data_IF_709662548863
#
_entry.id   IF_709662548863
#
_cell.length_a   1.000
_cell.length_b   1.000
_cell.length_c   1.000
_cell.angle_alpha   90.00
_cell.angle_beta   90.00
_cell.angle_gamma   90.00
#
_symmetry.space_group_name_H-M   'P 1'
#
loop_
_entity.id
_entity.type
_entity.pdbx_description
1 polymer ?
2 polymer ?
3 polymer ?
4 water ?
#
# COMPACT_ATOMS: atom_id res chain seq x y z
N UNK A 6 -21.63 21.09 20.16
CA UNK A 6 -22.46 22.26 19.95
C UNK A 6 -23.36 22.10 18.74
N UNK A 7 -22.81 22.51 17.58
CA UNK A 7 -23.44 22.37 16.28
C UNK A 7 -22.32 22.32 15.25
N UNK A 8 -22.54 21.68 14.09
CA UNK A 8 -21.41 21.31 13.23
C UNK A 8 -20.73 22.53 12.60
N UNK A 9 -19.40 22.57 12.70
CA UNK A 9 -18.66 23.59 11.99
C UNK A 9 -18.88 23.58 10.49
N UNK A 10 -19.13 22.40 9.92
CA UNK A 10 -19.25 22.30 8.46
C UNK A 10 -20.50 22.99 7.94
N UNK A 11 -21.52 23.18 8.78
CA UNK A 11 -22.70 23.95 8.46
C UNK A 11 -22.61 25.39 8.92
N UNK A 12 -21.56 25.76 9.66
CA UNK A 12 -21.51 27.08 10.28
C UNK A 12 -20.21 27.82 9.95
N UNK A 13 -19.15 27.59 10.74
CA UNK A 13 -17.89 28.29 10.52
C UNK A 13 -17.30 27.99 9.15
N UNK A 14 -17.66 26.85 8.57
CA UNK A 14 -17.11 26.48 7.27
C UNK A 14 -18.05 26.80 6.14
N UNK A 15 -19.27 27.23 6.45
CA UNK A 15 -20.25 27.51 5.42
C UNK A 15 -19.94 28.84 4.74
N UNK A 16 -20.27 28.90 3.46
CA UNK A 16 -19.89 30.02 2.61
C UNK A 16 -21.10 30.43 1.77
N UNK A 17 -21.00 31.62 1.17
CA UNK A 17 -22.03 32.12 0.27
C UNK A 17 -21.54 32.18 -1.16
N UNK B 1 -17.40 15.78 -17.09
CA UNK B 1 -17.89 16.21 -15.78
C UNK B 1 -16.74 16.63 -14.86
N UNK B 2 -16.83 16.35 -13.56
CA UNK B 2 -15.85 16.86 -12.59
C UNK B 2 -14.54 16.08 -12.73
N UNK B 3 -13.44 16.81 -12.95
CA UNK B 3 -12.11 16.23 -13.05
C UNK B 3 -11.16 16.98 -12.14
N UNK B 4 -10.29 16.24 -11.49
CA UNK B 4 -9.29 16.78 -10.59
C UNK B 4 -7.97 16.20 -11.07
N UNK B 5 -7.22 16.97 -11.85
CA UNK B 5 -6.02 16.48 -12.51
C UNK B 5 -4.80 16.98 -11.71
N UNK B 6 -4.08 16.04 -11.13
CA UNK B 6 -2.96 16.31 -10.26
C UNK B 6 -1.65 16.28 -11.04
N UNK B 7 -0.65 17.00 -10.52
CA UNK B 7 0.63 17.03 -11.20
C UNK B 7 1.36 15.70 -11.00
N UNK B 8 2.45 15.54 -11.75
CA UNK B 8 3.13 14.25 -11.82
C UNK B 8 3.95 13.92 -10.59
N UNK B 9 4.30 12.64 -10.51
CA UNK B 9 5.13 12.11 -9.44
C UNK B 9 6.41 12.96 -9.30
N UNK B 10 6.77 13.22 -8.06
CA UNK B 10 7.96 14.00 -7.75
C UNK B 10 8.95 13.14 -6.99
N UNK B 11 10.23 13.36 -7.27
CA UNK B 11 11.32 12.76 -6.51
C UNK B 11 12.25 13.90 -6.11
N UNK B 12 12.44 14.09 -4.81
CA UNK B 12 13.13 15.27 -4.32
C UNK B 12 14.13 14.89 -3.24
N UNK B 13 15.12 15.79 -3.04
CA UNK B 13 16.09 15.62 -1.97
C UNK B 13 15.57 16.30 -0.71
N UNK B 14 15.90 15.81 0.48
CA UNK B 14 15.46 16.53 1.68
C UNK B 14 16.03 17.95 1.68
N UNK B 15 15.25 18.88 2.19
CA UNK B 15 15.60 20.28 2.15
C UNK B 15 15.08 21.04 0.95
N UNK B 16 14.80 20.36 -0.16
CA UNK B 16 14.22 21.07 -1.29
C UNK B 16 12.80 21.50 -0.98
N UNK B 17 12.32 22.48 -1.73
CA UNK B 17 10.94 22.87 -1.64
C UNK B 17 10.14 22.15 -2.71
N UNK B 18 8.82 22.17 -2.58
CA UNK B 18 7.96 21.47 -3.51
C UNK B 18 6.55 22.02 -3.42
N UNK B 19 5.98 22.36 -4.58
CA UNK B 19 4.58 22.72 -4.71
C UNK B 19 3.96 21.80 -5.75
N UNK B 20 2.96 21.03 -5.34
CA UNK B 20 2.22 20.17 -6.25
C UNK B 20 0.88 20.82 -6.51
N UNK B 21 0.25 20.43 -7.61
CA UNK B 21 -0.93 21.12 -8.11
C UNK B 21 -2.05 20.13 -8.39
N UNK B 22 -3.26 20.67 -8.43
CA UNK B 22 -4.44 19.91 -8.80
C UNK B 22 -5.31 20.85 -9.62
N UNK B 23 -5.54 20.50 -10.88
CA UNK B 23 -6.31 21.33 -11.80
C UNK B 23 -7.74 20.82 -11.85
N UNK B 24 -8.69 21.69 -11.51
CA UNK B 24 -10.10 21.32 -11.40
C UNK B 24 -10.91 21.82 -12.59
N UNK B 25 -11.90 21.02 -13.00
CA UNK B 25 -12.83 21.44 -14.04
C UNK B 25 -14.15 20.74 -13.83
N UNK B 26 -15.18 21.20 -14.55
CA UNK B 26 -16.49 20.59 -14.48
C UNK B 26 -17.41 21.13 -13.40
N UNK B 27 -16.96 22.12 -12.63
CA UNK B 27 -17.81 22.73 -11.63
C UNK B 27 -17.29 24.15 -11.38
N UNK B 28 -18.02 24.88 -10.55
CA UNK B 28 -17.64 26.24 -10.18
C UNK B 28 -16.57 26.19 -9.09
N UNK B 29 -15.32 26.46 -9.50
CA UNK B 29 -14.13 26.25 -8.66
C UNK B 29 -14.19 27.02 -7.34
N UNK B 30 -14.84 28.18 -7.33
CA UNK B 30 -14.88 29.03 -6.14
C UNK B 30 -16.05 28.70 -5.20
N UNK B 31 -16.94 27.78 -5.57
CA UNK B 31 -18.09 27.46 -4.73
C UNK B 31 -17.88 26.16 -3.94
N UNK B 32 -16.71 25.52 -4.05
CA UNK B 32 -16.43 24.27 -3.32
C UNK B 32 -15.13 24.38 -2.54
N UNK B 33 -15.15 23.95 -1.29
CA UNK B 33 -13.90 23.63 -0.60
C UNK B 33 -13.17 22.54 -1.37
N UNK B 34 -11.85 22.65 -1.42
CA UNK B 34 -10.98 21.66 -2.06
C UNK B 34 -9.72 21.52 -1.19
N UNK B 35 -9.24 20.29 -1.05
CA UNK B 35 -8.14 20.00 -0.14
C UNK B 35 -7.23 18.82 -0.46
N UNK B 36 -6.47 18.38 0.54
CA UNK B 36 -5.41 17.41 0.34
C UNK B 36 -5.42 16.34 1.41
N UNK B 37 -5.11 15.11 1.00
CA UNK B 37 -5.04 13.96 1.89
C UNK B 37 -3.70 13.27 1.65
N UNK B 38 -2.97 13.00 2.72
CA UNK B 38 -1.71 12.28 2.64
C UNK B 38 -1.95 10.81 2.95
N UNK B 39 -1.24 9.94 2.23
CA UNK B 39 -1.25 8.53 2.55
C UNK B 39 0.19 8.06 2.44
N UNK B 40 0.82 7.88 3.59
CA UNK B 40 2.15 7.34 3.63
C UNK B 40 2.11 5.87 3.24
N UNK B 41 3.20 5.33 2.72
CA UNK B 41 3.19 3.95 2.22
C UNK B 41 2.66 3.00 3.28
N UNK B 42 1.65 2.22 2.91
CA UNK B 42 1.09 1.20 3.77
C UNK B 42 0.22 1.69 4.92
N UNK B 43 -0.11 2.98 4.96
CA UNK B 43 -0.90 3.48 6.08
C UNK B 43 -2.19 4.13 5.57
N UNK B 44 -2.92 4.75 6.49
CA UNK B 44 -4.24 5.27 6.21
C UNK B 44 -4.23 6.67 5.61
N UNK B 45 -5.45 7.15 5.34
CA UNK B 45 -5.66 8.51 4.86
C UNK B 45 -5.56 9.51 6.01
N UNK B 46 -4.84 10.60 5.78
CA UNK B 46 -4.73 11.68 6.75
C UNK B 46 -5.24 12.98 6.13
N UNK B 47 -6.30 13.52 6.72
CA UNK B 47 -6.85 14.78 6.22
C UNK B 47 -5.90 15.91 6.54
N UNK B 48 -5.39 16.59 5.51
CA UNK B 48 -4.36 17.61 5.73
C UNK B 48 -4.97 18.99 5.92
N UNK B 49 -5.88 19.36 5.03
CA UNK B 49 -6.54 20.65 5.06
C UNK B 49 -7.26 20.91 3.76
N UNK B 50 -7.94 22.06 3.71
CA UNK B 50 -8.82 22.43 2.61
C UNK B 50 -8.74 23.93 2.42
N UNK B 51 -9.13 24.38 1.22
CA UNK B 51 -9.14 25.79 0.89
C UNK B 51 -10.43 26.10 0.14
N UNK B 52 -10.99 27.29 0.39
CA UNK B 52 -12.18 27.73 -0.30
C UNK B 52 -11.77 28.80 -1.30
N UNK B 53 -11.58 28.48 -2.57
CA UNK B 53 -10.99 29.47 -3.50
C UNK B 53 -11.82 30.74 -3.66
N UNK B 54 -13.08 30.75 -3.22
CA UNK B 54 -13.87 31.97 -3.28
C UNK B 54 -13.33 33.09 -2.39
N UNK B 55 -12.72 32.74 -1.27
CA UNK B 55 -12.16 33.78 -0.40
C UNK B 55 -10.80 33.40 0.19
N UNK B 56 -10.16 32.34 -0.32
CA UNK B 56 -8.85 31.86 0.09
C UNK B 56 -8.79 31.38 1.53
N UNK B 57 -9.92 31.32 2.22
CA UNK B 57 -9.94 30.79 3.58
C UNK B 57 -9.42 29.35 3.59
N UNK B 58 -8.70 28.98 4.65
CA UNK B 58 -8.11 27.66 4.75
C UNK B 58 -8.40 27.03 6.12
N UNK B 59 -8.34 25.71 6.14
CA UNK B 59 -8.40 24.88 7.34
C UNK B 59 -7.28 23.85 7.26
N UNK B 60 -6.65 23.57 8.39
CA UNK B 60 -5.62 22.57 8.47
C UNK B 60 -5.90 21.70 9.68
N UNK B 61 -5.50 20.44 9.61
CA UNK B 61 -5.45 19.61 10.81
C UNK B 61 -4.14 19.86 11.55
N UNK B 62 -4.15 19.72 12.87
CA UNK B 62 -3.00 20.15 13.70
C UNK B 62 -1.66 19.59 13.23
N UNK B 63 -1.56 18.29 12.87
CA UNK B 63 -0.24 17.78 12.46
C UNK B 63 0.33 18.41 11.19
N UNK B 64 -0.49 19.14 10.43
CA UNK B 64 -0.03 19.77 9.21
C UNK B 64 -0.03 21.29 9.29
N UNK B 65 -0.72 21.83 10.29
CA UNK B 65 -0.59 23.25 10.60
C UNK B 65 0.87 23.63 10.78
N UNK B 66 1.31 24.60 10.00
CA UNK B 66 2.68 25.08 10.09
C UNK B 66 3.70 24.18 9.41
N UNK B 67 3.27 23.12 8.75
CA UNK B 67 4.11 22.22 7.98
C UNK B 67 3.99 22.45 6.48
N UNK B 68 2.77 22.69 6.01
CA UNK B 68 2.47 22.84 4.60
C UNK B 68 1.61 24.07 4.42
N UNK B 69 1.54 24.54 3.18
CA UNK B 69 0.69 25.66 2.83
C UNK B 69 -0.18 25.26 1.65
N UNK B 70 -1.49 25.46 1.80
CA UNK B 70 -2.46 25.21 0.74
C UNK B 70 -2.93 26.55 0.19
N UNK B 71 -2.82 26.72 -1.12
CA UNK B 71 -3.25 27.93 -1.81
C UNK B 71 -4.11 27.53 -2.98
N UNK B 72 -4.68 28.53 -3.65
CA UNK B 72 -5.39 28.29 -4.91
C UNK B 72 -5.25 29.51 -5.80
N UNK B 73 -5.43 29.26 -7.09
CA UNK B 73 -5.35 30.29 -8.11
C UNK B 73 -6.66 30.26 -8.87
N UNK B 74 -7.56 31.20 -8.53
CA UNK B 74 -8.87 31.28 -9.17
C UNK B 74 -8.77 31.34 -10.68
N UNK B 75 -7.77 32.08 -11.19
CA UNK B 75 -7.72 32.35 -12.63
C UNK B 75 -7.43 31.09 -13.44
N UNK B 76 -6.79 30.08 -12.85
CA UNK B 76 -6.52 28.85 -13.57
C UNK B 76 -7.15 27.65 -12.89
N UNK B 77 -8.09 27.90 -11.96
CA UNK B 77 -8.85 26.85 -11.27
C UNK B 77 -7.94 25.75 -10.75
N UNK B 78 -6.89 26.15 -10.06
CA UNK B 78 -5.88 25.20 -9.60
C UNK B 78 -5.61 25.41 -8.12
N UNK B 79 -5.55 24.29 -7.39
CA UNK B 79 -5.19 24.26 -5.98
C UNK B 79 -3.80 23.66 -5.81
N UNK B 80 -3.12 24.06 -4.74
CA UNK B 80 -1.71 23.75 -4.54
C UNK B 80 -1.46 23.30 -3.11
N UNK B 81 -0.39 22.55 -2.96
CA UNK B 81 0.13 22.09 -1.68
C UNK B 81 1.63 22.28 -1.71
N UNK B 82 2.17 22.97 -0.69
CA UNK B 82 3.55 23.44 -0.73
C UNK B 82 4.29 23.13 0.57
N UNK B 83 5.50 22.60 0.43
CA UNK B 83 6.44 22.43 1.52
C UNK B 83 7.64 23.34 1.31
N UNK B 84 8.11 23.98 2.40
CA UNK B 84 9.33 24.77 2.27
C UNK B 84 10.56 23.88 2.26
N UNK B 85 10.67 22.97 3.23
CA UNK B 85 11.81 22.05 3.34
C UNK B 85 11.27 20.64 3.53
N UNK B 86 11.20 19.88 2.45
CA UNK B 86 10.79 18.49 2.51
C UNK B 86 11.74 17.69 3.41
N UNK B 87 11.16 16.75 4.14
CA UNK B 87 11.95 15.71 4.80
C UNK B 87 11.57 14.34 4.25
N UNK B 88 12.39 13.34 4.60
CA UNK B 88 12.17 11.99 4.07
C UNK B 88 10.77 11.48 4.41
N UNK B 89 10.28 11.79 5.62
CA UNK B 89 8.97 11.28 6.01
C UNK B 89 7.81 11.99 5.31
N UNK B 90 8.07 12.97 4.45
CA UNK B 90 7.03 13.48 3.55
C UNK B 90 6.78 12.56 2.37
N UNK B 91 7.51 11.45 2.28
CA UNK B 91 7.30 10.47 1.23
C UNK B 91 5.95 9.79 1.41
N UNK B 92 5.07 9.93 0.42
CA UNK B 92 3.69 9.49 0.55
C UNK B 92 2.96 9.76 -0.74
N UNK B 93 1.78 9.16 -0.86
CA UNK B 93 0.83 9.59 -1.87
C UNK B 93 0.03 10.77 -1.34
N UNK B 94 -0.19 11.76 -2.21
CA UNK B 94 -0.95 12.97 -1.88
C UNK B 94 -2.13 13.08 -2.81
N UNK B 95 -3.35 12.97 -2.26
CA UNK B 95 -4.58 13.10 -3.02
C UNK B 95 -5.14 14.51 -2.88
N UNK B 96 -5.50 15.09 -4.00
CA UNK B 96 -6.40 16.23 -4.04
C UNK B 96 -7.84 15.70 -4.10
N UNK B 97 -8.75 16.40 -3.44
CA UNK B 97 -10.13 15.95 -3.44
C UNK B 97 -11.01 17.15 -3.18
N UNK B 98 -12.14 17.21 -3.88
CA UNK B 98 -13.08 18.29 -3.69
C UNK B 98 -14.13 17.85 -2.69
N UNK B 99 -14.54 18.76 -1.79
CA UNK B 99 -15.65 18.45 -0.90
C UNK B 99 -16.90 18.20 -1.75
N UNK B 100 -17.73 17.26 -1.31
CA UNK B 100 -18.76 16.68 -2.15
C UNK B 100 -20.06 17.46 -2.28
N UNK B 101 -20.10 18.68 -1.76
CA UNK B 101 -21.27 19.54 -1.87
C UNK B 101 -20.79 20.97 -1.79
N UNK B 102 -21.46 21.91 -2.44
CA UNK B 102 -20.92 23.26 -2.53
C UNK B 102 -21.19 24.07 -1.28
N UNK B 103 -20.29 25.01 -1.03
CA UNK B 103 -20.45 26.12 -0.09
C UNK B 103 -20.44 25.70 1.37
N UNK B 104 -20.25 24.42 1.67
CA UNK B 104 -20.24 23.97 3.04
C UNK B 104 -19.17 22.91 3.21
N UNK B 105 -18.86 22.60 4.46
CA UNK B 105 -17.96 21.51 4.72
C UNK B 105 -18.62 20.18 4.48
N UNK B 106 -17.80 19.14 4.37
CA UNK B 106 -18.34 17.81 4.22
C UNK B 106 -17.28 16.83 3.79
N UNK B 107 -17.75 15.64 3.42
CA UNK B 107 -16.94 14.57 2.90
C UNK B 107 -16.26 14.99 1.59
N UNK B 108 -15.39 14.11 1.11
CA UNK B 108 -14.62 14.34 -0.12
C UNK B 108 -15.22 13.54 -1.27
N UNK B 109 -15.60 14.22 -2.35
CA UNK B 109 -16.07 13.56 -3.57
C UNK B 109 -16.17 14.58 -4.69
N UNK B 110 -15.50 14.33 -5.82
CA UNK B 110 -14.60 13.21 -6.12
C UNK B 110 -13.17 13.44 -5.67
N UNK B 111 -12.33 12.43 -5.90
CA UNK B 111 -10.92 12.45 -5.58
C UNK B 111 -10.07 12.54 -6.83
N UNK B 112 -8.93 13.21 -6.73
CA UNK B 112 -7.91 13.07 -7.74
C UNK B 112 -7.26 11.69 -7.72
N UNK B 113 -6.44 11.44 -8.74
CA UNK B 113 -5.76 10.15 -8.90
C UNK B 113 -4.45 10.07 -8.10
N UNK B 114 -3.99 11.18 -7.56
CA UNK B 114 -2.88 11.13 -6.64
C UNK B 114 -1.59 11.59 -7.27
N UNK B 115 -0.70 12.12 -6.43
CA UNK B 115 0.67 12.42 -6.79
C UNK B 115 1.57 11.74 -5.78
N UNK B 116 2.45 10.86 -6.26
CA UNK B 116 3.43 10.22 -5.42
C UNK B 116 4.62 11.13 -5.20
N UNK B 117 4.97 11.38 -3.94
CA UNK B 117 6.14 12.17 -3.62
C UNK B 117 7.14 11.28 -2.90
N UNK B 118 8.34 11.16 -3.46
CA UNK B 118 9.46 10.46 -2.86
C UNK B 118 10.51 11.51 -2.48
N UNK B 119 10.83 11.59 -1.19
CA UNK B 119 11.88 12.46 -0.69
C UNK B 119 12.99 11.58 -0.16
N UNK B 120 14.16 11.67 -0.77
CA UNK B 120 15.29 10.87 -0.34
C UNK B 120 16.58 11.56 -0.75
N UNK B 121 17.63 11.31 0.03
CA UNK B 121 18.94 11.79 -0.35
C UNK B 121 19.58 10.96 -1.46
N UNK B 122 18.99 9.82 -1.82
CA UNK B 122 19.56 8.94 -2.85
C UNK B 122 19.45 9.58 -4.22
N UNK B 123 20.31 9.12 -5.13
CA UNK B 123 20.25 9.52 -6.53
C UNK B 123 19.80 8.33 -7.39
N UNK B 124 19.31 8.66 -8.57
CA UNK B 124 18.83 7.66 -9.50
C UNK B 124 19.89 6.60 -9.75
N UNK B 125 19.48 5.34 -9.70
CA UNK B 125 20.38 4.22 -9.95
C UNK B 125 19.54 3.08 -10.51
N UNK B 126 20.03 2.44 -11.56
CA UNK B 126 19.38 1.28 -12.11
C UNK B 126 19.67 0.03 -11.29
N UNK B 127 18.75 -0.92 -11.28
CA UNK B 127 18.94 -2.14 -10.50
C UNK B 127 19.96 -3.10 -11.11
N UNK B 128 20.56 -3.90 -10.26
CA UNK B 128 21.19 -5.14 -10.69
C UNK B 128 20.18 -6.28 -10.55
N UNK B 129 20.18 -7.19 -11.52
CA UNK B 129 19.19 -8.26 -11.58
C UNK B 129 19.90 -9.59 -11.38
N UNK B 130 19.60 -10.24 -10.29
CA UNK B 130 20.29 -11.48 -10.03
C UNK B 130 19.35 -12.67 -10.11
N UNK B 131 19.82 -13.81 -10.61
CA UNK B 131 18.94 -14.98 -10.70
C UNK B 131 18.73 -15.63 -9.35
N UNK B 132 17.51 -16.12 -9.12
CA UNK B 132 17.19 -16.99 -8.00
C UNK B 132 16.90 -18.36 -8.61
N UNK B 133 17.92 -19.22 -8.64
CA UNK B 133 17.90 -20.41 -9.46
C UNK B 133 17.07 -21.52 -8.82
N UNK B 134 16.41 -22.36 -9.63
CA UNK B 134 15.40 -23.30 -9.10
C UNK B 134 15.84 -24.18 -7.94
N UNK B 135 16.88 -25.00 -8.13
CA UNK B 135 17.49 -25.87 -7.11
C UNK B 135 16.93 -27.27 -6.82
N UNK B 136 15.76 -27.63 -7.38
CA UNK B 136 14.93 -28.67 -6.79
C UNK B 136 14.90 -29.91 -7.69
N UNK B 137 15.91 -30.10 -8.56
CA UNK B 137 16.11 -31.21 -9.52
C UNK B 137 14.87 -31.59 -10.33
N UNK B 138 15.06 -31.87 -11.62
CA UNK B 138 13.93 -32.07 -12.53
C UNK B 138 13.17 -33.38 -12.29
N UNK B 139 13.70 -34.32 -11.51
CA UNK B 139 13.07 -35.63 -11.34
C UNK B 139 12.40 -35.81 -9.98
N UNK B 140 12.03 -34.70 -9.34
CA UNK B 140 11.37 -34.75 -8.04
C UNK B 140 9.87 -35.00 -8.16
N UNK B 141 9.27 -34.65 -9.29
CA UNK B 141 7.84 -34.86 -9.44
C UNK B 141 7.00 -33.83 -8.74
N UNK B 142 7.62 -32.79 -8.16
CA UNK B 142 6.89 -31.76 -7.49
C UNK B 142 7.01 -30.40 -8.14
N UNK B 143 6.99 -29.36 -7.32
CA UNK B 143 6.95 -27.99 -7.80
C UNK B 143 8.26 -27.31 -7.42
N UNK B 144 8.76 -26.49 -8.32
CA UNK B 144 9.99 -25.75 -8.08
C UNK B 144 9.67 -24.27 -8.10
N UNK B 145 10.45 -23.50 -7.33
CA UNK B 145 10.34 -22.05 -7.34
C UNK B 145 11.63 -21.47 -7.90
N UNK B 146 11.49 -20.38 -8.64
CA UNK B 146 12.65 -19.67 -9.16
C UNK B 146 12.26 -18.20 -9.30
N UNK B 147 13.27 -17.35 -9.42
CA UNK B 147 12.97 -15.93 -9.39
C UNK B 147 14.13 -15.07 -9.82
N UNK B 148 13.93 -13.77 -9.65
CA UNK B 148 14.91 -12.75 -9.95
C UNK B 148 14.92 -11.76 -8.81
N UNK B 149 16.11 -11.46 -8.31
CA UNK B 149 16.32 -10.43 -7.30
C UNK B 149 16.70 -9.13 -8.00
N UNK B 150 15.83 -8.12 -7.87
CA UNK B 150 16.01 -6.83 -8.51
C UNK B 150 16.44 -5.88 -7.41
N UNK B 151 17.75 -5.67 -7.29
CA UNK B 151 18.33 -5.09 -6.10
C UNK B 151 18.95 -3.74 -6.40
N UNK B 152 18.82 -2.84 -5.42
CA UNK B 152 19.59 -1.60 -5.35
C UNK B 152 19.29 -0.48 -6.35
N UNK B 153 18.03 -0.29 -6.70
CA UNK B 153 17.63 0.80 -7.56
C UNK B 153 16.95 1.98 -6.86
N UNK B 154 16.99 3.13 -7.53
CA UNK B 154 16.27 4.30 -7.09
C UNK B 154 15.95 5.15 -8.33
N UNK B 155 14.74 5.73 -8.39
CA UNK B 155 13.65 5.55 -7.42
C UNK B 155 12.72 4.43 -7.88
N UNK B 156 11.60 4.27 -7.18
CA UNK B 156 10.48 3.47 -7.67
C UNK B 156 9.96 4.06 -8.98
N UNK B 157 9.38 3.23 -9.87
CA UNK B 157 9.17 1.79 -9.71
C UNK B 157 9.91 0.97 -10.74
N UNK B 158 9.91 -0.35 -10.55
CA UNK B 158 10.40 -1.30 -11.54
C UNK B 158 9.24 -2.18 -11.98
N UNK B 159 9.29 -2.65 -13.21
CA UNK B 159 8.32 -3.63 -13.67
C UNK B 159 9.04 -4.94 -13.95
N UNK B 160 8.36 -6.05 -13.68
CA UNK B 160 8.92 -7.36 -13.92
C UNK B 160 7.90 -8.18 -14.68
N UNK B 161 8.33 -8.81 -15.77
CA UNK B 161 7.55 -9.81 -16.47
C UNK B 161 8.43 -11.05 -16.64
N UNK B 162 7.79 -12.17 -16.98
CA UNK B 162 8.48 -13.43 -17.20
C UNK B 162 8.17 -13.95 -18.59
N UNK B 163 9.22 -14.42 -19.27
CA UNK B 163 9.14 -14.87 -20.66
C UNK B 163 8.33 -13.89 -21.50
N UNK B 164 8.64 -12.61 -21.32
CA UNK B 164 8.04 -11.50 -22.08
C UNK B 164 6.54 -11.45 -21.94
N UNK B 165 6.00 -11.98 -20.84
CA UNK B 165 4.57 -11.93 -20.60
C UNK B 165 3.84 -13.24 -20.85
N UNK B 166 4.51 -14.23 -21.45
CA UNK B 166 3.91 -15.55 -21.64
C UNK B 166 3.84 -16.37 -20.35
N UNK B 167 4.53 -15.96 -19.29
CA UNK B 167 4.52 -16.69 -18.02
C UNK B 167 3.88 -15.78 -16.98
N UNK B 168 2.60 -16.01 -16.69
CA UNK B 168 1.90 -15.23 -15.69
C UNK B 168 1.32 -16.08 -14.57
N UNK B 169 1.14 -17.37 -14.80
CA UNK B 169 0.58 -18.25 -13.78
C UNK B 169 1.66 -18.58 -12.75
N UNK B 170 1.30 -18.45 -11.47
CA UNK B 170 2.22 -18.74 -10.40
C UNK B 170 3.25 -17.67 -10.11
N UNK B 171 3.17 -16.52 -10.77
CA UNK B 171 4.15 -15.45 -10.61
C UNK B 171 3.74 -14.57 -9.44
N UNK B 172 4.69 -14.31 -8.53
CA UNK B 172 4.53 -13.32 -7.47
C UNK B 172 5.68 -12.33 -7.57
N UNK B 173 5.34 -11.07 -7.82
CA UNK B 173 6.29 -9.97 -7.80
C UNK B 173 5.99 -9.16 -6.55
N UNK B 174 6.94 -9.16 -5.61
CA UNK B 174 6.71 -8.60 -4.28
C UNK B 174 6.83 -7.08 -4.26
N UNK B 175 6.15 -6.42 -3.35
CA UNK B 175 6.36 -4.99 -3.18
C UNK B 175 7.82 -4.73 -2.86
N UNK B 176 8.36 -3.66 -3.41
CA UNK B 176 9.73 -3.26 -3.09
C UNK B 176 9.86 -2.97 -1.60
N UNK B 177 11.03 -3.27 -1.05
CA UNK B 177 11.43 -2.81 0.29
C UNK B 177 12.52 -1.76 0.16
N UNK B 178 12.43 -0.73 0.99
CA UNK B 178 13.48 0.28 1.12
C UNK B 178 14.54 -0.27 2.05
N UNK B 179 15.73 -0.52 1.51
CA UNK B 179 16.87 -0.97 2.31
C UNK B 179 17.44 0.19 3.12
N UNK B 180 18.19 -0.14 4.18
CA UNK B 180 18.73 0.89 5.05
C UNK B 180 19.70 1.81 4.30
N UNK B 181 20.35 1.28 3.26
CA UNK B 181 21.17 2.11 2.40
C UNK B 181 20.37 3.13 1.60
N UNK B 182 19.04 3.13 1.68
CA UNK B 182 18.24 4.07 0.92
C UNK B 182 17.94 3.65 -0.51
N UNK B 183 18.36 2.47 -0.93
CA UNK B 183 18.02 1.90 -2.23
C UNK B 183 16.95 0.83 -2.07
N UNK B 184 16.08 0.73 -3.08
CA UNK B 184 15.01 -0.26 -3.07
C UNK B 184 15.51 -1.62 -3.55
N UNK B 185 14.72 -2.64 -3.24
CA UNK B 185 15.03 -4.01 -3.61
C UNK B 185 13.73 -4.82 -3.64
N UNK B 186 13.58 -5.66 -4.66
CA UNK B 186 12.42 -6.55 -4.69
C UNK B 186 12.78 -7.86 -5.37
N UNK B 187 11.96 -8.86 -5.10
CA UNK B 187 12.05 -10.13 -5.80
C UNK B 187 10.75 -10.40 -6.54
N UNK B 188 10.89 -11.03 -7.70
CA UNK B 188 9.81 -11.64 -8.44
C UNK B 188 10.08 -13.14 -8.54
N UNK B 189 9.08 -13.95 -8.20
CA UNK B 189 9.26 -15.39 -8.14
C UNK B 189 8.15 -16.03 -8.96
N UNK B 190 8.36 -17.28 -9.32
CA UNK B 190 7.33 -18.05 -10.00
C UNK B 190 7.51 -19.51 -9.61
N UNK B 191 6.41 -20.23 -9.46
CA UNK B 191 6.46 -21.65 -9.23
C UNK B 191 6.04 -22.36 -10.50
N UNK B 192 6.79 -23.41 -10.83
CA UNK B 192 6.62 -24.18 -12.05
C UNK B 192 6.82 -25.64 -11.71
N UNK B 193 6.31 -26.55 -12.53
CA UNK B 193 6.59 -27.96 -12.28
C UNK B 193 8.09 -28.22 -12.37
N UNK B 194 8.60 -29.03 -11.44
CA UNK B 194 10.01 -29.41 -11.52
C UNK B 194 10.34 -30.06 -12.85
N UNK B 195 9.41 -30.85 -13.39
CA UNK B 195 9.66 -31.63 -14.60
C UNK B 195 9.93 -30.72 -15.79
N UNK B 196 9.52 -29.45 -15.71
CA UNK B 196 9.78 -28.47 -16.74
C UNK B 196 11.18 -27.85 -16.66
N UNK B 197 11.94 -28.11 -15.58
CA UNK B 197 13.18 -27.35 -15.37
C UNK B 197 14.21 -27.60 -16.47
N UNK B 198 14.35 -28.84 -16.93
CA UNK B 198 15.35 -29.12 -17.95
C UNK B 198 14.97 -28.68 -19.36
N UNK B 199 13.68 -28.59 -19.65
CA UNK B 199 13.17 -28.33 -20.99
C UNK B 199 12.89 -26.84 -21.23
N UNK B 200 12.12 -26.22 -20.33
CA UNK B 200 11.64 -24.86 -20.50
C UNK B 200 12.67 -23.86 -19.98
N UNK B 201 12.82 -22.76 -20.70
CA UNK B 201 13.72 -21.66 -20.34
C UNK B 201 12.91 -20.55 -19.68
N UNK B 202 13.47 -19.97 -18.62
CA UNK B 202 12.79 -18.98 -17.79
C UNK B 202 13.62 -17.70 -17.75
N UNK B 203 13.01 -16.59 -18.18
CA UNK B 203 13.70 -15.31 -18.33
C UNK B 203 12.83 -14.23 -17.72
N UNK B 204 13.40 -13.46 -16.79
CA UNK B 204 12.68 -12.34 -16.22
C UNK B 204 13.08 -11.05 -16.92
N UNK B 205 12.10 -10.20 -17.19
CA UNK B 205 12.28 -8.98 -17.95
C UNK B 205 12.04 -7.80 -17.02
N UNK B 206 13.10 -7.09 -16.66
CA UNK B 206 13.05 -6.02 -15.68
C UNK B 206 13.24 -4.69 -16.41
N UNK B 207 12.31 -3.77 -16.20
CA UNK B 207 12.43 -2.42 -16.72
C UNK B 207 12.43 -1.44 -15.55
N UNK B 208 13.43 -0.55 -15.52
CA UNK B 208 13.46 0.60 -14.60
C UNK B 208 13.56 1.87 -15.45
N UNK B 209 12.40 2.50 -15.69
CA UNK B 209 12.25 3.72 -16.48
C UNK B 209 13.19 4.84 -16.04
N UNK B 210 13.18 5.27 -14.76
CA UNK B 210 13.96 6.47 -14.39
C UNK B 210 15.45 6.38 -14.70
N UNK B 211 16.00 5.20 -14.93
CA UNK B 211 17.40 5.03 -15.30
C UNK B 211 17.54 4.49 -16.72
N UNK B 212 16.42 4.28 -17.42
CA UNK B 212 16.41 3.63 -18.72
C UNK B 212 17.24 2.36 -18.69
N UNK B 213 17.06 1.59 -17.62
CA UNK B 213 17.62 0.24 -17.51
C UNK B 213 16.54 -0.76 -17.91
N UNK B 214 16.85 -1.58 -18.91
CA UNK B 214 16.02 -2.72 -19.27
C UNK B 214 16.92 -3.94 -19.29
N UNK B 215 16.54 -4.99 -18.56
CA UNK B 215 17.39 -6.16 -18.37
C UNK B 215 16.56 -7.43 -18.51
N UNK B 216 17.05 -8.37 -19.31
CA UNK B 216 16.49 -9.71 -19.40
C UNK B 216 17.47 -10.67 -18.74
N UNK B 217 17.04 -11.36 -17.70
CA UNK B 217 17.92 -12.26 -16.97
C UNK B 217 17.40 -13.68 -17.14
N UNK B 218 18.24 -14.54 -17.69
CA UNK B 218 17.92 -15.96 -17.80
C UNK B 218 18.19 -16.65 -16.47
N UNK B 219 17.25 -17.47 -16.04
CA UNK B 219 17.43 -18.26 -14.84
C UNK B 219 17.05 -19.72 -15.11
N UNK C 1 -10.83 18.59 18.60
CA UNK C 1 -10.41 17.73 17.51
C UNK C 1 -10.97 16.32 17.62
N UNK C 2 -11.88 15.95 16.73
CA UNK C 2 -12.61 14.70 16.87
C UNK C 2 -11.75 13.56 16.38
N UNK C 3 -11.56 12.56 17.23
CA UNK C 3 -10.83 11.34 16.90
C UNK C 3 -11.80 10.27 16.42
N UNK C 4 -11.39 9.55 15.36
CA UNK C 4 -12.21 8.50 14.74
C UNK C 4 -11.48 7.17 14.87
N UNK C 5 -12.08 6.24 15.61
CA UNK C 5 -11.48 4.95 15.90
C UNK C 5 -12.29 3.85 15.22
N UNK C 6 -11.67 3.14 14.30
CA UNK C 6 -12.34 2.02 13.67
C UNK C 6 -11.92 0.73 14.35
N UNK C 7 -12.77 -0.27 14.23
CA UNK C 7 -12.49 -1.61 14.70
C UNK C 7 -13.19 -2.63 13.79
N UNK C 8 -12.55 -3.77 13.52
CA UNK C 8 -11.16 -3.99 13.96
C UNK C 8 -10.23 -3.32 12.98
N UNK C 9 -8.92 -3.33 13.25
CA UNK C 9 -7.96 -2.86 12.27
C UNK C 9 -8.00 -3.73 11.02
N UNK C 10 -8.18 -5.03 11.20
CA UNK C 10 -8.14 -5.98 10.10
C UNK C 10 -9.27 -6.97 10.32
N UNK C 11 -9.93 -7.36 9.25
CA UNK C 11 -11.16 -8.14 9.35
C UNK C 11 -11.12 -9.21 8.27
N UNK C 12 -11.31 -10.46 8.65
CA UNK C 12 -11.30 -11.58 7.73
C UNK C 12 -12.68 -12.22 7.77
N UNK C 13 -13.38 -12.21 6.63
CA UNK C 13 -14.76 -12.67 6.54
C UNK C 13 -14.83 -13.68 5.40
N UNK C 14 -15.52 -14.79 5.64
CA UNK C 14 -15.70 -15.79 4.60
C UNK C 14 -16.63 -15.27 3.52
N UNK C 15 -16.38 -15.69 2.29
CA UNK C 15 -17.22 -15.29 1.18
C UNK C 15 -18.67 -15.62 1.49
N UNK C 16 -19.59 -14.71 1.16
CA UNK C 16 -20.99 -14.93 1.43
C UNK C 16 -21.43 -14.65 2.84
N UNK C 17 -20.53 -14.29 3.75
CA UNK C 17 -20.84 -14.03 5.16
C UNK C 17 -20.89 -12.53 5.44
N UNK C 18 -21.48 -12.19 6.59
CA UNK C 18 -21.67 -10.79 6.96
C UNK C 18 -20.35 -10.19 7.46
N UNK C 19 -20.05 -8.99 7.01
CA UNK C 19 -18.86 -8.26 7.47
C UNK C 19 -19.32 -6.98 8.12
N UNK C 20 -18.79 -6.72 9.32
CA UNK C 20 -19.23 -5.62 10.17
C UNK C 20 -18.01 -4.79 10.55
N UNK C 21 -18.03 -3.51 10.20
CA UNK C 21 -16.93 -2.61 10.47
C UNK C 21 -17.46 -1.45 11.29
N UNK C 22 -16.83 -1.23 12.43
CA UNK C 22 -17.33 -0.27 13.41
C UNK C 22 -16.47 0.99 13.38
N UNK C 23 -17.10 2.10 13.73
CA UNK C 23 -16.48 3.41 13.74
C UNK C 23 -17.05 4.16 14.93
N UNK C 24 -16.17 4.65 15.79
CA UNK C 24 -16.57 5.36 16.99
C UNK C 24 -15.91 6.72 16.99
N UNK C 25 -16.69 7.75 17.24
CA UNK C 25 -16.18 9.10 17.37
C UNK C 25 -16.07 9.48 18.84
N UNK C 26 -15.10 10.35 19.12
CA UNK C 26 -14.89 10.84 20.48
C UNK C 26 -15.95 11.86 20.89
N UNK C 27 -16.57 12.52 19.91
CA UNK C 27 -17.72 13.38 20.12
C UNK C 27 -18.84 12.91 19.22
N UNK C 28 -20.06 13.28 19.59
CA UNK C 28 -21.20 12.93 18.77
C UNK C 28 -21.14 13.66 17.43
N UNK C 29 -21.55 12.95 16.37
CA UNK C 29 -21.69 13.53 15.05
C UNK C 29 -23.12 13.79 14.69
N UNK C 30 -24.03 13.70 15.66
CA UNK C 30 -25.45 13.94 15.45
C UNK C 30 -25.73 15.42 15.70
N UNK C 31 -26.23 16.10 14.68
CA UNK C 31 -26.67 17.47 14.82
C UNK C 31 -28.12 17.42 15.24
N UNK C 32 -28.42 17.85 16.47
CA UNK C 32 -29.76 17.66 16.99
C UNK C 32 -30.81 18.42 16.20
N UNK C 33 -30.39 19.50 15.53
CA UNK C 33 -31.36 20.35 14.85
C UNK C 33 -31.95 19.67 13.61
N UNK C 34 -31.11 19.10 12.74
CA UNK C 34 -31.64 18.38 11.58
C UNK C 34 -31.61 16.87 11.76
N UNK C 35 -31.20 16.40 12.89
CA UNK C 35 -31.11 14.98 13.13
C UNK C 35 -30.19 14.24 12.14
N UNK C 36 -29.16 14.89 11.67
CA UNK C 36 -28.25 14.29 10.71
C UNK C 36 -26.94 13.91 11.38
N UNK C 37 -26.39 12.77 10.96
CA UNK C 37 -25.09 12.28 11.39
C UNK C 37 -24.03 12.63 10.35
N UNK C 38 -22.97 13.31 10.80
CA UNK C 38 -21.97 13.88 9.88
C UNK C 38 -20.82 12.86 9.75
N UNK C 39 -21.11 11.79 9.00
CA UNK C 39 -20.27 10.59 8.94
C UNK C 39 -20.28 10.02 7.53
N UNK C 40 -19.11 9.83 6.95
CA UNK C 40 -18.96 9.22 5.63
C UNK C 40 -18.16 7.92 5.71
N UNK C 41 -18.45 7.00 4.80
CA UNK C 41 -17.65 5.80 4.62
C UNK C 41 -17.02 5.81 3.24
N UNK C 42 -15.75 5.40 3.19
CA UNK C 42 -14.99 5.31 1.95
C UNK C 42 -14.46 3.88 1.76
N UNK C 43 -14.33 3.48 0.50
CA UNK C 43 -13.71 2.22 0.15
C UNK C 43 -12.48 2.51 -0.70
N UNK C 44 -11.35 1.90 -0.35
CA UNK C 44 -10.12 2.06 -1.14
C UNK C 44 -9.57 0.70 -1.52
N UNK C 45 -9.61 0.40 -2.80
CA UNK C 45 -8.98 -0.82 -3.30
C UNK C 45 -7.52 -0.56 -3.60
N UNK C 46 -6.67 -1.60 -3.59
CA UNK C 46 -5.23 -1.36 -3.70
C UNK C 46 -4.86 -0.72 -5.04
N UNK C 47 -3.97 0.26 -4.97
CA UNK C 47 -3.57 0.99 -6.16
C UNK C 47 -4.56 2.02 -6.66
N UNK C 48 -5.58 2.33 -5.89
CA UNK C 48 -6.61 3.23 -6.37
C UNK C 48 -6.92 4.29 -5.32
N UNK C 49 -7.42 5.44 -5.74
CA UNK C 49 -7.88 6.45 -4.78
C UNK C 49 -9.09 5.96 -4.00
N UNK C 50 -9.33 6.51 -2.82
CA UNK C 50 -10.55 6.19 -2.08
C UNK C 50 -11.79 6.58 -2.86
N UNK C 51 -12.88 5.87 -2.60
CA UNK C 51 -14.16 6.14 -3.24
C UNK C 51 -15.23 6.28 -2.16
N UNK C 52 -16.09 7.28 -2.33
CA UNK C 52 -17.17 7.48 -1.38
C UNK C 52 -18.23 6.39 -1.53
N UNK C 53 -18.60 5.76 -0.42
CA UNK C 53 -19.69 4.79 -0.42
C UNK C 53 -20.96 5.35 0.21
N UNK C 54 -20.83 5.97 1.37
CA UNK C 54 -21.96 6.34 2.20
C UNK C 54 -21.71 7.75 2.72
N UNK C 55 -22.72 8.61 2.61
CA UNK C 55 -22.74 9.88 3.32
C UNK C 55 -23.91 9.88 4.27
N UNK C 56 -23.88 10.85 5.20
CA UNK C 56 -24.91 11.03 6.23
C UNK C 56 -25.17 9.72 6.97
N UNK C 57 -24.10 8.95 7.18
CA UNK C 57 -24.21 7.67 7.88
C UNK C 57 -25.03 6.67 7.07
N UNK C 58 -26.35 6.82 7.13
CA UNK C 58 -27.25 5.93 6.41
C UNK C 58 -27.74 6.33 5.02
N UNK C 59 -26.86 6.22 4.04
CA UNK C 59 -27.13 6.73 2.70
C UNK C 59 -25.99 6.37 1.74
N UNK C 60 -26.24 5.41 0.86
CA UNK C 60 -25.23 4.97 -0.11
C UNK C 60 -25.27 5.87 -1.31
N UNK C 61 -24.11 6.06 -1.91
CA UNK C 61 -24.03 6.69 -3.22
C UNK C 61 -24.80 5.86 -4.23
N UNK C 62 -25.13 6.49 -5.35
CA UNK C 62 -25.79 5.81 -6.44
C UNK C 62 -24.87 4.73 -6.99
N UNK C 63 -25.43 3.55 -7.25
CA UNK C 63 -24.64 2.47 -7.80
C UNK C 63 -23.90 1.66 -6.78
N UNK C 64 -23.93 2.04 -5.50
CA UNK C 64 -23.34 1.19 -4.47
C UNK C 64 -24.21 -0.05 -4.27
N UNK C 65 -23.64 -1.25 -4.38
CA UNK C 65 -24.43 -2.49 -4.29
C UNK C 65 -25.24 -2.57 -3.00
N UNK C 66 -26.41 -3.21 -3.12
CA UNK C 66 -27.37 -3.30 -2.02
C UNK C 66 -26.86 -4.10 -0.83
N UNK C 67 -25.77 -4.85 -0.98
CA UNK C 67 -25.23 -5.54 0.18
C UNK C 67 -24.51 -4.60 1.14
N UNK C 68 -24.27 -3.36 0.73
CA UNK C 68 -23.71 -2.37 1.64
C UNK C 68 -24.83 -1.62 2.35
N UNK C 69 -24.71 -1.49 3.67
CA UNK C 69 -25.55 -0.58 4.42
C UNK C 69 -24.71 0.12 5.49
N UNK C 70 -25.13 1.32 5.84
CA UNK C 70 -24.53 2.06 6.95
C UNK C 70 -25.59 2.29 8.03
N UNK C 71 -25.18 2.13 9.28
CA UNK C 71 -26.10 2.27 10.39
C UNK C 71 -25.41 3.02 11.53
N UNK C 72 -26.18 3.31 12.57
CA UNK C 72 -25.67 3.96 13.76
C UNK C 72 -26.05 5.42 13.81
N UNK C 73 -25.59 6.06 14.88
CA UNK C 73 -25.95 7.44 15.18
C UNK C 73 -25.11 7.87 16.37
N UNK C 74 -25.00 9.17 16.56
CA UNK C 74 -24.26 9.69 17.69
C UNK C 74 -22.76 9.46 17.53
N UNK C 75 -22.20 8.61 18.39
CA UNK C 75 -20.79 8.23 18.35
C UNK C 75 -20.50 6.83 17.84
N UNK C 76 -21.52 6.07 17.43
CA UNK C 76 -21.33 4.66 17.15
C UNK C 76 -21.94 4.36 15.78
N UNK C 77 -21.11 3.99 14.81
CA UNK C 77 -21.57 3.74 13.46
C UNK C 77 -21.02 2.42 12.94
N UNK C 78 -21.76 1.83 12.01
CA UNK C 78 -21.42 0.53 11.48
C UNK C 78 -21.62 0.49 9.98
N UNK C 79 -20.61 0.03 9.27
CA UNK C 79 -20.71 -0.35 7.87
C UNK C 79 -20.91 -1.86 7.81
N UNK C 80 -21.95 -2.27 7.10
CA UNK C 80 -22.31 -3.68 7.00
C UNK C 80 -22.25 -4.12 5.56
N UNK C 81 -21.56 -5.21 5.31
CA UNK C 81 -21.64 -5.95 4.06
C UNK C 81 -22.40 -7.22 4.38
N UNK C 82 -23.63 -7.33 3.87
CA UNK C 82 -24.50 -8.42 4.29
C UNK C 82 -23.94 -9.77 3.86
N UNK C 83 -23.28 -9.81 2.71
CA UNK C 83 -22.83 -11.07 2.12
C UNK C 83 -21.56 -10.77 1.34
N UNK C 84 -20.41 -11.08 1.94
CA UNK C 84 -19.14 -10.60 1.40
C UNK C 84 -18.85 -11.24 0.06
N UNK C 85 -18.52 -10.41 -0.92
CA UNK C 85 -18.14 -10.92 -2.23
C UNK C 85 -16.67 -10.58 -2.48
N UNK C 86 -16.10 -11.26 -3.48
CA UNK C 86 -14.67 -11.10 -3.80
C UNK C 86 -14.34 -9.65 -4.09
N UNK C 87 -15.21 -8.96 -4.80
CA UNK C 87 -14.91 -7.59 -5.20
C UNK C 87 -14.85 -6.63 -4.02
N UNK C 88 -15.24 -7.04 -2.81
CA UNK C 88 -15.32 -6.17 -1.65
C UNK C 88 -14.03 -6.08 -0.85
N UNK C 89 -13.03 -6.87 -1.18
CA UNK C 89 -11.77 -6.81 -0.45
C UNK C 89 -11.19 -5.42 -0.63
N UNK C 90 -10.92 -4.74 0.48
CA UNK C 90 -10.51 -3.35 0.42
C UNK C 90 -10.16 -2.91 1.84
N UNK C 91 -9.68 -1.68 1.92
CA UNK C 91 -9.61 -0.94 3.17
C UNK C 91 -10.77 0.04 3.19
N UNK C 92 -11.51 0.06 4.28
CA UNK C 92 -12.64 0.97 4.47
C UNK C 92 -12.27 2.00 5.53
N UNK C 93 -12.61 3.26 5.25
CA UNK C 93 -12.38 4.37 6.17
C UNK C 93 -13.71 5.04 6.49
N UNK C 94 -13.93 5.32 7.77
CA UNK C 94 -14.95 6.32 8.07
C UNK C 94 -14.29 7.70 8.15
N UNK C 95 -15.12 8.74 8.10
CA UNK C 95 -14.68 10.12 8.21
C UNK C 95 -15.81 10.97 8.75
N UNK C 96 -15.51 11.80 9.74
CA UNK C 96 -16.48 12.74 10.27
C UNK C 96 -16.30 14.07 9.56
N UNK C 97 -17.41 14.70 9.20
CA UNK C 97 -17.37 16.04 8.62
C UNK C 97 -18.21 16.99 9.43
N UNK C 98 -18.20 16.76 10.74
CA UNK C 98 -18.94 17.59 11.69
C UNK C 98 -18.19 18.87 12.03
N UNK C 99 -16.96 18.75 12.51
CA UNK C 99 -16.08 19.86 12.84
C UNK C 99 -14.75 19.64 12.14
N UNK C 100 -14.23 20.70 11.52
CA UNK C 100 -12.88 20.69 10.96
C UNK C 100 -11.84 20.54 12.11
N UNK C 101 -10.79 19.74 11.90
CA UNK C 101 -10.48 19.01 10.66
C UNK C 101 -11.40 17.83 10.47
N UNK C 102 -11.78 17.51 9.22
CA UNK C 102 -12.69 16.40 8.93
C UNK C 102 -11.90 15.09 8.94
N UNK C 103 -11.68 14.55 10.14
CA UNK C 103 -10.71 13.49 10.34
C UNK C 103 -11.20 12.12 9.88
N UNK C 104 -10.28 11.31 9.38
CA UNK C 104 -10.56 9.95 8.97
C UNK C 104 -10.34 8.99 10.13
N UNK C 105 -11.05 7.86 10.07
CA UNK C 105 -10.69 6.73 10.89
C UNK C 105 -9.39 6.15 10.38
N UNK C 106 -8.83 5.22 11.15
CA UNK C 106 -7.50 4.73 10.78
C UNK C 106 -7.57 3.66 9.70
N UNK C 107 -8.76 3.18 9.35
CA UNK C 107 -8.91 2.22 8.28
C UNK C 107 -9.14 0.82 8.82
N UNK C 108 -9.99 0.08 8.16
CA UNK C 108 -10.21 -1.32 8.43
C UNK C 108 -9.94 -2.12 7.18
N UNK C 109 -8.97 -2.99 7.23
CA UNK C 109 -8.61 -3.86 6.14
C UNK C 109 -9.50 -5.11 6.10
N UNK C 110 -10.30 -5.24 5.07
CA UNK C 110 -11.16 -6.37 4.93
C UNK C 110 -10.58 -7.36 3.95
N UNK C 111 -10.35 -8.59 4.38
CA UNK C 111 -9.85 -9.63 3.52
C UNK C 111 -10.81 -10.82 3.45
N UNK C 112 -10.66 -11.69 2.48
CA UNK C 112 -11.37 -12.97 2.45
C UNK C 112 -10.74 -13.88 3.50
N UNK C 113 -11.57 -14.47 4.35
CA UNK C 113 -11.15 -15.61 5.17
C UNK C 113 -11.35 -16.90 4.39
N UNK C 114 -10.30 -17.70 4.29
CA UNK C 114 -10.39 -19.02 3.66
C UNK C 114 -9.77 -20.03 4.62
N UNK C 115 -9.83 -21.30 4.25
CA UNK C 115 -9.21 -22.32 5.07
C UNK C 115 -7.71 -22.07 5.23
N UNK C 116 -7.19 -22.45 6.38
CA UNK C 116 -5.76 -22.30 6.65
C UNK C 116 -4.97 -23.07 5.61
N UNK C 117 -3.93 -22.41 5.08
CA UNK C 117 -3.04 -23.04 4.11
C UNK C 117 -1.61 -22.79 4.56
N UNK C 118 -0.84 -23.86 4.70
CA UNK C 118 0.55 -23.75 5.10
C UNK C 118 1.41 -23.27 3.94
N UNK C 119 2.47 -22.51 4.24
CA UNK C 119 3.35 -22.06 3.16
C UNK C 119 4.15 -23.22 2.58
N UNK C 120 4.46 -23.09 1.29
CA UNK C 120 5.56 -23.80 0.67
C UNK C 120 6.79 -22.93 0.81
N UNK C 121 7.86 -23.48 1.36
CA UNK C 121 9.04 -22.69 1.73
C UNK C 121 10.19 -23.07 0.82
N UNK C 122 10.84 -22.06 0.22
CA UNK C 122 11.97 -22.24 -0.69
C UNK C 122 13.09 -21.30 -0.26
N UNK C 123 14.34 -21.77 -0.33
CA UNK C 123 15.47 -20.94 0.07
C UNK C 123 16.45 -20.82 -1.09
N UNK C 124 16.95 -19.60 -1.31
CA UNK C 124 17.79 -19.28 -2.47
C UNK C 124 19.12 -18.72 -2.01
N UNK C 125 20.23 -19.40 -2.29
CA UNK C 125 21.54 -18.83 -1.98
C UNK C 125 21.81 -17.60 -2.83
N UNK C 126 22.77 -16.76 -2.42
CA UNK C 126 23.18 -15.66 -3.31
C UNK C 126 23.74 -16.22 -4.59
N UNK C 127 23.50 -15.50 -5.68
CA UNK C 127 23.98 -15.90 -6.99
C UNK C 127 25.46 -15.60 -7.12
N UNK C 128 26.12 -16.36 -8.00
CA UNK C 128 27.52 -16.10 -8.30
C UNK C 128 27.73 -14.68 -8.80
N UNK C 129 26.84 -14.21 -9.68
CA UNK C 129 26.87 -12.83 -10.17
C UNK C 129 26.87 -11.83 -9.03
N UNK C 130 25.88 -11.90 -8.14
CA UNK C 130 25.85 -10.98 -7.02
C UNK C 130 27.10 -11.13 -6.17
N UNK C 131 27.53 -12.36 -5.96
CA UNK C 131 28.72 -12.63 -5.15
C UNK C 131 29.87 -11.72 -5.57
N UNK C 132 29.98 -11.45 -6.87
CA UNK C 132 31.04 -10.60 -7.38
C UNK C 132 31.12 -9.29 -6.61
N UNK C 133 29.98 -8.60 -6.55
CA UNK C 133 29.84 -7.39 -5.75
C UNK C 133 29.87 -7.82 -4.30
N UNK C 134 30.61 -7.10 -3.48
CA UNK C 134 30.86 -7.55 -2.11
C UNK C 134 29.57 -7.61 -1.32
N UNK C 135 28.46 -8.04 -1.96
CA UNK C 135 27.15 -8.19 -1.34
C UNK C 135 26.61 -9.60 -1.55
N UNK C 136 25.92 -10.11 -0.53
CA UNK C 136 25.24 -11.39 -0.56
C UNK C 136 23.84 -11.20 -0.03
N UNK C 137 22.85 -11.70 -0.77
CA UNK C 137 21.44 -11.70 -0.36
C UNK C 137 20.97 -13.14 -0.36
N UNK C 138 20.50 -13.61 0.79
CA UNK C 138 19.88 -14.93 0.90
C UNK C 138 18.38 -14.74 0.99
N UNK C 139 17.62 -15.37 0.09
CA UNK C 139 16.18 -15.13 -0.03
C UNK C 139 15.42 -16.36 0.42
N UNK C 140 14.39 -16.15 1.24
CA UNK C 140 13.48 -17.19 1.67
C UNK C 140 12.09 -16.83 1.17
N UNK C 141 11.47 -17.72 0.40
CA UNK C 141 10.13 -17.52 -0.14
C UNK C 141 9.12 -18.39 0.60
N UNK C 142 8.06 -17.76 1.10
CA UNK C 142 6.90 -18.45 1.66
C UNK C 142 5.76 -18.27 0.66
N UNK C 143 5.25 -19.36 0.11
CA UNK C 143 4.36 -19.27 -1.03
C UNK C 143 2.98 -19.79 -0.68
N UNK C 144 1.97 -18.99 -1.02
CA UNK C 144 0.55 -19.39 -1.06
C UNK C 144 -0.07 -19.86 0.25
N UNK C 145 0.17 -19.07 1.30
CA UNK C 145 -0.38 -19.41 2.60
C UNK C 145 -1.53 -18.52 3.07
N UNK C 146 -2.21 -18.98 4.10
CA UNK C 146 -3.28 -18.24 4.76
C UNK C 146 -3.45 -18.77 6.17
N UNK C 147 -3.59 -17.88 7.18
CA UNK C 147 -3.67 -16.41 7.13
C UNK C 147 -2.32 -15.77 6.92
N UNK C 148 -2.34 -14.44 6.85
CA UNK C 148 -1.17 -13.67 6.44
C UNK C 148 -0.07 -13.64 7.49
N UNK C 149 -0.37 -14.00 8.73
CA UNK C 149 0.65 -13.96 9.78
C UNK C 149 1.67 -15.07 9.57
N UNK C 150 2.96 -14.74 9.62
CA UNK C 150 3.98 -15.78 9.50
C UNK C 150 5.26 -15.25 10.13
N UNK C 151 6.11 -16.16 10.62
CA UNK C 151 7.40 -15.77 11.18
C UNK C 151 8.53 -16.47 10.43
N UNK C 152 9.50 -15.69 10.00
CA UNK C 152 10.72 -16.19 9.40
C UNK C 152 11.87 -15.90 10.35
N UNK C 153 12.66 -16.92 10.65
CA UNK C 153 13.89 -16.70 11.38
C UNK C 153 15.04 -17.22 10.53
N UNK C 154 16.11 -16.45 10.48
CA UNK C 154 17.30 -16.81 9.74
C UNK C 154 18.36 -17.34 10.69
N UNK C 155 19.00 -18.44 10.31
CA UNK C 155 20.12 -18.99 11.06
C UNK C 155 21.32 -19.08 10.13
N UNK C 156 22.50 -18.76 10.67
CA UNK C 156 23.75 -18.84 9.93
C UNK C 156 24.72 -19.62 10.80
N UNK C 157 25.13 -20.82 10.35
CA UNK C 157 25.87 -21.77 11.19
C UNK C 157 25.19 -21.90 12.56
N UNK C 158 23.86 -22.00 12.52
CA UNK C 158 22.97 -22.12 13.68
C UNK C 158 22.96 -20.91 14.59
N UNK C 159 23.56 -19.79 14.18
CA UNK C 159 23.49 -18.55 14.95
C UNK C 159 22.29 -17.75 14.48
N UNK C 160 21.35 -17.50 15.40
CA UNK C 160 20.15 -16.75 15.08
C UNK C 160 20.52 -15.33 14.66
N UNK C 161 19.97 -14.90 13.53
CA UNK C 161 20.22 -13.56 13.01
C UNK C 161 19.11 -12.60 13.45
N UNK C 162 19.47 -11.32 13.59
CA UNK C 162 18.46 -10.29 13.82
C UNK C 162 18.98 -8.95 13.32
N UNK C 163 18.07 -8.18 12.70
CA UNK C 163 18.37 -6.86 12.20
C UNK C 163 18.77 -6.83 10.74
N UNK C 164 19.24 -7.94 10.19
CA UNK C 164 19.79 -7.97 8.83
C UNK C 164 18.86 -8.68 7.84
N UNK C 165 17.54 -8.66 8.08
CA UNK C 165 16.59 -9.22 7.15
C UNK C 165 15.45 -8.23 6.92
N UNK C 166 14.86 -8.27 5.72
CA UNK C 166 13.65 -7.52 5.42
C UNK C 166 12.64 -8.43 4.74
N UNK C 167 11.37 -8.24 5.07
CA UNK C 167 10.30 -9.03 4.49
C UNK C 167 9.40 -8.16 3.64
N UNK C 168 8.77 -8.79 2.67
CA UNK C 168 7.74 -8.17 1.84
C UNK C 168 6.66 -9.23 1.60
N UNK C 169 5.38 -8.79 1.54
CA UNK C 169 4.22 -9.67 1.44
C UNK C 169 3.31 -9.19 0.31
N UNK C 170 2.78 -10.11 -0.49
CA UNK C 170 1.87 -9.75 -1.58
C UNK C 170 0.48 -9.38 -1.08
N UNK C 171 -0.29 -8.76 -1.96
CA UNK C 171 -1.72 -8.64 -1.79
C UNK C 171 -2.35 -10.03 -1.82
N UNK C 172 -3.48 -10.16 -1.13
CA UNK C 172 -4.20 -11.43 -1.13
C UNK C 172 -4.56 -11.81 -2.55
N UNK C 173 -4.25 -13.04 -2.93
CA UNK C 173 -4.37 -13.44 -4.32
C UNK C 173 -5.83 -13.46 -4.73
N UNK C 174 -6.12 -12.92 -5.92
CA UNK C 174 -7.51 -12.75 -6.33
C UNK C 174 -8.19 -14.09 -6.62
N UNK C 175 -7.44 -15.12 -7.00
CA UNK C 175 -8.08 -16.39 -7.30
C UNK C 175 -8.03 -17.40 -6.13
N UNK C 176 -6.95 -17.48 -5.36
CA UNK C 176 -6.92 -18.47 -4.28
C UNK C 176 -6.92 -17.88 -2.87
N UNK C 177 -6.95 -16.55 -2.72
CA UNK C 177 -7.09 -15.86 -1.44
C UNK C 177 -5.93 -16.11 -0.50
N UNK C 178 -4.79 -16.56 -1.01
CA UNK C 178 -3.59 -16.75 -0.21
C UNK C 178 -2.66 -15.55 -0.35
N UNK C 179 -1.63 -15.55 0.49
CA UNK C 179 -0.57 -14.57 0.50
C UNK C 179 0.75 -15.26 0.17
N UNK C 180 1.73 -14.48 -0.28
CA UNK C 180 3.09 -14.98 -0.35
C UNK C 180 4.02 -13.97 0.32
N UNK C 181 5.13 -14.45 0.83
CA UNK C 181 6.04 -13.58 1.56
C UNK C 181 7.47 -13.86 1.11
N UNK C 182 8.25 -12.79 1.00
CA UNK C 182 9.65 -12.86 0.63
C UNK C 182 10.49 -12.24 1.75
N UNK C 183 11.49 -12.98 2.22
CA UNK C 183 12.41 -12.50 3.24
C UNK C 183 13.83 -12.56 2.70
N UNK C 184 14.53 -11.41 2.73
CA UNK C 184 15.89 -11.31 2.22
C UNK C 184 16.87 -11.06 3.35
N UNK C 185 17.82 -11.96 3.53
CA UNK C 185 18.91 -11.79 4.47
C UNK C 185 20.09 -11.12 3.75
N UNK C 186 20.57 -10.01 4.31
CA UNK C 186 21.70 -9.28 3.73
C UNK C 186 22.93 -9.55 4.58
N UNK C 187 23.99 -10.03 3.94
CA UNK C 187 25.28 -10.28 4.57
C UNK C 187 26.36 -9.66 3.70
N UNK C 188 27.50 -9.35 4.33
CA UNK C 188 28.64 -9.01 3.51
C UNK C 188 29.08 -10.24 2.72
N UNK C 189 29.67 -10.00 1.55
CA UNK C 189 30.17 -11.11 0.75
C UNK C 189 31.13 -11.97 1.58
N UNK C 190 32.02 -11.32 2.34
CA UNK C 190 33.03 -12.05 3.09
C UNK C 190 32.41 -12.83 4.24
N UNK C 191 31.43 -12.25 4.94
CA UNK C 191 30.72 -13.01 5.95
C UNK C 191 30.05 -14.23 5.32
N UNK C 192 29.44 -14.05 4.15
CA UNK C 192 28.76 -15.16 3.50
C UNK C 192 29.71 -16.32 3.24
N UNK C 193 30.94 -16.02 2.84
CA UNK C 193 31.94 -17.05 2.58
C UNK C 193 32.68 -17.52 3.83
N UNK C 194 32.44 -16.89 4.98
CA UNK C 194 32.99 -17.39 6.24
C UNK C 194 32.11 -18.47 6.88
N UNK C 195 30.87 -18.61 6.44
CA UNK C 195 29.94 -19.53 7.07
C UNK C 195 29.41 -20.54 6.04
N UNK C 196 28.86 -21.64 6.55
CA UNK C 196 28.53 -22.81 5.74
C UNK C 196 27.04 -23.10 5.66
N UNK C 197 26.33 -23.10 6.78
CA UNK C 197 24.93 -23.51 6.83
C UNK C 197 24.04 -22.27 6.92
N UNK C 198 23.11 -22.15 5.97
CA UNK C 198 22.15 -21.05 5.89
C UNK C 198 20.75 -21.64 5.88
N UNK C 199 19.92 -21.21 6.83
CA UNK C 199 18.61 -21.80 7.03
C UNK C 199 17.58 -20.74 7.40
N UNK C 200 16.41 -20.83 6.79
CA UNK C 200 15.25 -20.04 7.23
C UNK C 200 14.23 -20.99 7.85
N UNK C 201 13.88 -20.72 9.10
CA UNK C 201 12.87 -21.49 9.79
C UNK C 201 11.59 -20.67 9.81
N UNK C 202 10.50 -21.31 9.39
CA UNK C 202 9.22 -20.65 9.17
C UNK C 202 8.21 -21.22 10.16
N UNK C 203 7.49 -20.32 10.84
CA UNK C 203 6.39 -20.68 11.73
C UNK C 203 5.09 -20.13 11.15
N UNK C 204 4.07 -20.99 11.05
CA UNK C 204 2.78 -20.60 10.49
C UNK C 204 1.70 -21.54 11.02
N UNK C 205 0.49 -21.00 11.22
CA UNK C 205 -0.66 -21.77 11.70
C UNK C 205 -0.82 -23.11 10.98
N UNK C 206 -0.64 -23.11 9.65
CA UNK C 206 -0.89 -24.30 8.84
C UNK C 206 0.15 -25.40 8.98
N UNK C 207 1.31 -25.07 9.55
CA UNK C 207 2.36 -26.03 9.81
C UNK C 207 2.23 -26.60 11.22
N UNK C 208 2.21 -27.92 11.33
CA UNK C 208 2.09 -28.52 12.66
C UNK C 208 3.30 -28.20 13.54
N UNK C 209 4.48 -28.06 12.95
CA UNK C 209 5.65 -27.53 13.64
C UNK C 209 6.44 -26.67 12.66
N UNK C 210 7.36 -25.83 13.16
CA UNK C 210 8.12 -24.97 12.24
C UNK C 210 8.93 -25.78 11.24
N UNK C 211 8.98 -25.30 9.98
CA UNK C 211 9.78 -25.96 8.95
C UNK C 211 11.09 -25.19 8.76
N UNK C 212 12.16 -25.94 8.56
CA UNK C 212 13.45 -25.37 8.22
C UNK C 212 13.82 -25.82 6.83
N UNK C 213 14.11 -24.87 5.96
CA UNK C 213 14.79 -25.10 4.69
C UNK C 213 16.18 -24.51 4.81
N UNK C 214 17.18 -25.30 4.45
CA UNK C 214 18.59 -24.99 4.63
C UNK C 214 19.32 -25.25 3.31
N UNK C 215 20.53 -24.70 3.21
CA UNK C 215 21.51 -25.15 2.23
C UNK C 215 22.89 -25.00 2.85
N UNK C 216 23.87 -25.67 2.23
CA UNK C 216 25.27 -25.56 2.61
C UNK C 216 26.02 -24.86 1.49
N UNK C 217 26.74 -23.79 1.83
CA UNK C 217 27.44 -22.99 0.83
C UNK C 217 28.40 -23.87 0.04
N UNK C 218 28.41 -23.69 -1.29
CA UNK C 218 29.22 -24.53 -2.16
C UNK C 218 28.80 -25.98 -2.24
N UNK C 219 27.59 -26.31 -1.79
CA UNK C 219 27.08 -27.67 -1.70
C UNK C 219 28.05 -28.58 -0.95
#
# INVERSE_FOLDING_TARGET
TEDGSEEPGSETSDAKSTPT
QVQLQQSGAEVKKPGESLKISCEASGYSFTNYWIGWVRQMPGKGLEWMGIIYPGDSDTRYSPPFQGQVTITADRSITTAYLEWSSLKASDTAMYYCARVGRPSKGGWFDPWGQGTLVTVSSASTKGPSVFPLAPSSKSTSGGTAALGCLVKDYFPEPVTVSWNSGALTSGVHTFPAVLQSSGLYSLSSVVTVPSSSLGTQTYICNVNHKPSNTKVDKRVGSHHHHHH
DIQMTQSPDSLAVSLGERATINCESSQTLLYSSNEKNYLAWYQQKPGQPPKLLISWASTPESGVPDRFSGSGSGTSFTLTISSLQAEDVAVYYCQQYYNSPYTFGQGTRLEIKRTVAAPSVFIFPPSDEQLKSGTASVVCLLNNFYPREAKVQWKVDNALQSGNSQESVTEQDSKDSTYSLSSTLTLSKADYEKHKVYACEVTHQGLSSPVTKSFNRGEC
#
